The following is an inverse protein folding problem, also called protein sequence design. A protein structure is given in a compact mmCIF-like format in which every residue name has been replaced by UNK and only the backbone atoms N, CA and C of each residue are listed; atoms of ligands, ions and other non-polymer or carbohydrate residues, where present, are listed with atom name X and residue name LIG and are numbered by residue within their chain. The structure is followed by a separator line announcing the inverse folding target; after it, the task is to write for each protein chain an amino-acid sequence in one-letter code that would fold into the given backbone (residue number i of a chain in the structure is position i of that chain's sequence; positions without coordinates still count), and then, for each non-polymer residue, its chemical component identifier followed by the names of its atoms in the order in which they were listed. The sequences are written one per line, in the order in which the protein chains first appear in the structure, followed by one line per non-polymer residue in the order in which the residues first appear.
data_IF_428031240925
#
_entry.id   IF_428031240925
#
_cell.length_a   1.000
_cell.length_b   1.000
_cell.length_c   1.000
_cell.angle_alpha   90.00
_cell.angle_beta   90.00
_cell.angle_gamma   90.00
#
_symmetry.space_group_name_H-M   'P 1'
#
loop_
_entity.id
_entity.type
_entity.pdbx_description
1 polymer ?
#
# COMPACT_ATOMS: atom_id res chain seq x y z
N UNK A 1 -32.46 -72.84 33.64
CA UNK A 1 -32.78 -72.35 31.95
C UNK A 1 -32.92 -70.90 31.92
N UNK A 2 -32.48 -69.89 32.22
CA UNK A 2 -32.90 -68.25 32.13
C UNK A 2 -31.84 -67.59 30.52
N UNK A 3 -32.66 -67.77 29.68
CA UNK A 3 -32.01 -66.47 28.35
C UNK A 3 -31.73 -65.53 28.59
N UNK A 4 -30.57 -64.48 28.64
CA UNK A 4 -30.63 -63.27 28.87
C UNK A 4 -30.45 -62.42 27.71
N UNK A 5 -31.22 -61.88 26.97
CA UNK A 5 -31.27 -61.36 25.88
C UNK A 5 -30.39 -60.18 25.88
N UNK A 6 -29.26 -60.32 25.45
CA UNK A 6 -28.19 -58.92 24.76
C UNK A 6 -28.79 -57.83 24.22
N UNK A 7 -29.03 -56.84 24.09
CA UNK A 7 -29.72 -55.38 23.22
C UNK A 7 -28.53 -54.92 23.12
N UNK A 8 -27.77 -54.71 22.08
CA UNK A 8 -26.71 -53.81 20.77
C UNK A 8 -27.39 -52.74 20.66
N UNK A 9 -27.38 -52.00 21.62
CA UNK A 9 -27.61 -50.53 21.19
C UNK A 9 -26.19 -50.16 20.10
N UNK A 10 -26.45 -49.86 18.43
CA UNK A 10 -25.68 -49.52 17.79
C UNK A 10 -25.69 -47.98 18.03
N UNK A 11 -24.93 -47.06 18.26
CA UNK A 11 -24.27 -45.51 18.45
C UNK A 11 -24.63 -45.56 17.09
N UNK A 12 -25.45 -44.80 16.33
CA UNK A 12 -25.14 -44.08 15.14
C UNK A 12 -24.59 -42.78 15.42
N UNK A 13 -22.96 -42.59 15.13
CA UNK A 13 -22.56 -41.46 14.91
C UNK A 13 -23.60 -40.44 13.61
N UNK A 14 -24.10 -39.58 14.06
CA UNK A 14 -25.02 -38.77 13.40
C UNK A 14 -23.71 -38.29 12.80
N UNK A 15 -24.01 -37.91 11.52
CA UNK A 15 -23.29 -37.06 10.81
C UNK A 15 -23.33 -35.40 11.15
N UNK A 16 -22.40 -35.00 11.66
CA UNK A 16 -22.28 -33.70 11.38
C UNK A 16 -22.49 -32.68 10.40
N UNK A 17 -23.95 -31.99 10.51
CA UNK A 17 -24.56 -30.94 8.78
C UNK A 17 -23.06 -30.80 8.52
N UNK A 18 -23.00 -30.15 7.20
CA UNK A 18 -22.28 -29.13 6.71
C UNK A 18 -22.53 -27.69 7.48
N UNK A 19 -21.66 -27.00 8.17
CA UNK A 19 -21.81 -25.65 8.80
C UNK A 19 -21.45 -24.78 7.54
N UNK A 20 -21.92 -23.57 7.77
CA UNK A 20 -21.68 -22.14 6.97
C UNK A 20 -21.00 -21.24 7.82
N UNK A 21 -19.75 -20.81 7.06
CA UNK A 21 -19.44 -19.51 8.06
C UNK A 21 -19.40 -18.14 6.53
N UNK A 22 -19.44 -17.17 7.54
CA UNK A 22 -19.51 -15.79 6.90
C UNK A 22 -18.17 -15.13 6.88
N UNK A 23 -18.07 -14.17 5.96
CA UNK A 23 -16.89 -13.49 6.41
C UNK A 23 -17.32 -12.04 5.31
N UNK A 24 -17.49 -10.93 5.78
CA UNK A 24 -17.83 -10.03 5.60
C UNK A 24 -16.28 -8.71 5.45
N UNK A 25 -16.15 -8.17 4.18
CA UNK A 25 -15.19 -7.18 3.81
C UNK A 25 -16.47 -6.09 3.70
N UNK A 26 -15.78 -5.03 3.73
CA UNK A 26 -16.77 -3.78 3.32
C UNK A 26 -14.92 -2.50 3.32
N UNK A 27 -15.36 -1.42 2.26
CA UNK A 27 -14.63 -0.85 2.35
C UNK A 27 -13.68 -0.28 0.42
N UNK A 28 -12.75 0.27 0.66
CA UNK A 28 -11.75 0.55 -0.51
C UNK A 28 -12.06 0.24 -2.32
N UNK A 29 -12.82 1.31 -3.16
CA UNK A 29 -13.13 0.76 -4.05
C UNK A 29 -11.85 0.02 -4.71
N UNK A 30 -10.42 1.12 -4.77
CA UNK A 30 -9.20 0.16 -5.10
C UNK A 30 -9.38 -1.23 -4.73
N UNK A 31 -9.37 -1.80 -3.66
CA UNK A 31 -8.97 -3.07 -3.06
C UNK A 31 -10.49 -3.84 -3.36
N UNK A 32 -11.49 -3.84 -3.60
CA UNK A 32 -12.54 -4.50 -3.47
C UNK A 32 -12.97 -4.92 -4.74
N UNK A 33 -12.68 -3.90 -5.75
CA UNK A 33 -12.74 -4.49 -7.14
C UNK A 33 -12.11 -5.45 -7.40
N UNK A 34 -10.68 -5.53 -7.46
CA UNK A 34 -10.05 -6.55 -7.70
C UNK A 34 -8.96 -7.48 -6.65
N UNK A 35 -8.47 -6.82 -6.42
CA UNK A 35 -7.43 -6.87 -5.46
C UNK A 35 -8.23 -8.10 -3.91
N UNK A 36 -9.09 -7.66 -3.71
CA UNK A 36 -9.79 -8.24 -2.57
C UNK A 36 -10.06 -9.74 -3.19
N UNK A 37 -11.42 -9.48 -4.25
CA UNK A 37 -11.55 -10.98 -4.30
C UNK A 37 -10.45 -11.81 -5.43
N UNK A 38 -9.57 -11.38 -5.36
CA UNK A 38 -8.22 -12.42 -6.06
C UNK A 38 -7.53 -12.86 -5.07
N UNK A 39 -6.97 -12.06 -3.54
CA UNK A 39 -6.63 -12.73 -2.42
C UNK A 39 -7.60 -12.95 -1.72
N UNK A 40 -8.79 -13.32 -1.68
CA UNK A 40 -9.85 -14.37 -1.06
C UNK A 40 -9.69 -15.87 -2.09
N UNK A 41 -9.64 -15.84 -3.68
CA UNK A 41 -9.63 -16.67 -4.22
C UNK A 41 -8.04 -17.47 -4.00
N UNK A 42 -6.88 -16.71 -3.84
CA UNK A 42 -5.93 -17.28 -3.74
C UNK A 42 -5.37 -17.97 -2.15
N UNK A 43 -6.24 -17.42 -1.45
CA UNK A 43 -5.89 -17.68 0.04
C UNK A 43 -7.06 -18.91 0.29
N UNK A 44 -8.52 -19.10 -0.51
CA UNK A 44 -8.69 -20.10 -0.42
C UNK A 44 -8.29 -21.35 -0.85
N UNK A 45 -7.90 -21.48 -2.47
CA UNK A 45 -6.53 -22.05 -2.79
C UNK A 45 -5.76 -22.61 -1.94
N UNK A 46 -4.84 -21.88 -1.42
CA UNK A 46 -3.60 -22.34 -0.87
C UNK A 46 -4.29 -23.03 0.50
N UNK A 47 -5.32 -22.69 0.80
CA UNK A 47 -5.81 -23.49 2.24
C UNK A 47 -6.81 -24.72 1.73
N UNK A 48 -6.44 -25.24 0.69
CA UNK A 48 -7.18 -26.92 0.07
C UNK A 48 -8.35 -26.49 0.15
N UNK A 49 -9.20 -25.31 -0.07
CA UNK A 49 -10.89 -25.28 -0.21
C UNK A 49 -11.05 -25.70 -1.70
N UNK A 50 -11.95 -25.87 -1.81
CA UNK A 50 -12.97 -26.67 -3.34
C UNK A 50 -13.86 -25.80 -3.88
N UNK A 51 -14.37 -25.89 -4.87
CA UNK A 51 -15.23 -25.43 -5.68
C UNK A 51 -15.35 -23.80 -5.26
N UNK A 52 -14.27 -23.52 -5.58
CA UNK A 52 -13.80 -21.86 -6.01
C UNK A 52 -15.31 -21.01 -6.26
N UNK A 53 -15.92 -20.62 -6.07
CA UNK A 53 -17.08 -19.07 -7.10
C UNK A 53 -16.69 -18.09 -7.21
N UNK A 54 -16.56 -17.29 -7.79
CA UNK A 54 -17.04 -15.91 -7.89
C UNK A 54 -18.48 -15.92 -8.60
N UNK A 55 -18.89 -14.43 -7.81
CA UNK A 55 -20.62 -13.74 -8.43
C UNK A 55 -20.04 -12.24 -8.32
N UNK A 56 -20.38 -11.75 -9.29
CA UNK A 56 -20.77 -10.35 -9.67
C UNK A 56 -22.24 -9.93 -8.57
N UNK A 57 -22.36 -9.68 -7.43
CA UNK A 57 -23.68 -8.83 -7.02
C UNK A 57 -24.42 -7.70 -6.91
N UNK A 58 -23.16 -6.78 -8.11
CA UNK A 58 -23.37 -5.44 -8.13
C UNK A 58 -22.72 -5.05 -9.07
N UNK A 59 -22.54 -3.70 -8.73
CA UNK A 59 -21.45 -2.90 -9.48
C UNK A 59 -20.32 -2.93 -8.70
N UNK A 60 -20.45 -2.47 -7.53
CA UNK A 60 -19.21 -2.84 -6.57
C UNK A 60 -19.46 -3.91 -5.83
N UNK A 61 -19.99 -4.87 -5.40
CA UNK A 61 -20.64 -5.84 -4.82
C UNK A 61 -19.76 -6.88 -5.33
N UNK A 62 -19.25 -8.07 -4.51
CA UNK A 62 -18.89 -9.42 -5.25
C UNK A 62 -19.10 -11.21 -4.04
N UNK A 63 -19.27 -11.64 -4.14
CA UNK A 63 -19.07 -13.36 -3.59
C UNK A 63 -18.30 -13.79 -3.87
N UNK A 64 -17.63 -14.37 -2.84
CA UNK A 64 -16.89 -15.80 -3.38
C UNK A 64 -16.97 -16.85 -2.77
N UNK A 65 -17.45 -18.04 -2.85
CA UNK A 65 -17.54 -19.30 -1.94
C UNK A 65 -16.52 -20.24 -2.31
N UNK A 66 -16.75 -21.07 -1.65
CA UNK A 66 -15.82 -22.33 -1.34
C UNK A 66 -16.55 -23.48 -0.33
N UNK A 67 -15.46 -24.33 -0.37
CA UNK A 67 -15.76 -25.48 0.71
C UNK A 67 -14.83 -25.79 1.56
N UNK A 68 -14.46 -25.92 2.56
CA UNK A 68 -13.61 -25.86 3.33
C UNK A 68 -13.21 -28.03 3.52
N UNK A 69 -12.19 -28.14 4.18
CA UNK A 69 -11.56 -29.90 4.28
C UNK A 69 -12.45 -30.30 5.11
N UNK A 70 -13.64 -29.73 6.35
CA UNK A 70 -14.18 -30.37 7.03
C UNK A 70 -15.76 -30.34 6.41
N UNK A 71 -16.10 -30.35 5.02
CA UNK A 71 -17.26 -29.85 4.21
C UNK A 71 -18.03 -28.54 4.68
N UNK A 72 -17.42 -27.74 5.57
CA UNK A 72 -18.46 -26.49 5.87
C UNK A 72 -18.31 -25.69 4.42
N UNK A 73 -19.42 -25.04 4.22
CA UNK A 73 -19.46 -23.60 3.02
C UNK A 73 -18.78 -22.38 3.55
N UNK A 74 -17.87 -21.85 3.05
CA UNK A 74 -17.26 -20.66 3.57
C UNK A 74 -17.67 -19.55 2.25
N UNK A 75 -18.36 -18.63 2.80
CA UNK A 75 -18.99 -17.54 1.92
C UNK A 75 -18.52 -16.06 2.27
N UNK A 76 -17.77 -15.43 1.62
CA UNK A 76 -16.91 -13.85 1.60
C UNK A 76 -17.81 -13.10 0.83
N UNK A 77 -18.12 -12.23 1.04
CA UNK A 77 -18.98 -11.27 0.55
C UNK A 77 -18.05 -9.57 0.67
N UNK A 78 -17.75 -9.43 -0.50
CA UNK A 78 -16.86 -8.10 -0.42
C UNK A 78 -17.89 -6.79 -1.24
N UNK A 79 -17.51 -5.34 -0.32
CA UNK A 79 -18.39 -4.68 -0.34
C UNK A 79 -17.25 -3.45 -0.85
N UNK A 80 -16.67 -2.73 -1.68
CA UNK A 80 -16.53 -1.50 -2.53
C UNK A 80 -17.00 -0.16 -2.41
N UNK A 81 -17.37 0.41 -1.10
CA UNK A 81 -17.80 1.32 -1.11
C UNK A 81 -17.49 2.34 -0.90
N UNK A 82 -16.34 2.77 -0.90
CA UNK A 82 -15.20 3.57 -0.23
C UNK A 82 -14.29 3.60 1.29
N UNK A 83 -13.03 3.63 1.43
CA UNK A 83 -12.46 3.31 2.51
C UNK A 83 -12.98 3.99 3.95
N UNK A 84 -13.76 4.83 3.80
CA UNK A 84 -14.29 5.17 5.05
C UNK A 84 -15.24 4.34 5.62
N UNK A 85 -16.10 3.26 4.35
CA UNK A 85 -16.98 2.72 5.25
C UNK A 85 -16.66 1.23 5.76
N UNK A 86 -15.56 1.04 5.44
CA UNK A 86 -14.85 0.01 6.23
C UNK A 86 -15.17 0.18 7.65
N UNK A 87 -14.40 1.34 8.41
CA UNK A 87 -14.81 1.79 9.79
C UNK A 87 -15.69 2.11 10.23
N UNK A 88 -16.88 2.03 9.77
CA UNK A 88 -18.13 2.45 9.85
C UNK A 88 -18.91 1.02 9.82
N UNK A 89 -18.79 0.05 9.01
CA UNK A 89 -19.10 -1.44 9.13
C UNK A 89 -18.33 -2.02 9.95
N UNK A 90 -17.63 -1.85 10.33
CA UNK A 90 -16.56 -2.65 11.48
C UNK A 90 -17.46 -2.10 13.03
N UNK A 91 -17.16 -0.96 13.13
CA UNK A 91 -17.91 -0.19 14.37
C UNK A 91 -19.78 -0.69 14.67
N UNK A 92 -20.72 -0.92 13.93
CA UNK A 92 -21.69 -1.21 13.33
C UNK A 92 -21.51 -3.06 13.40
N UNK A 93 -20.64 -3.86 13.21
CA UNK A 93 -20.52 -5.39 13.79
C UNK A 93 -21.02 -5.64 12.04
N UNK A 94 -20.90 -4.87 10.69
CA UNK A 94 -21.38 -5.15 9.48
C UNK A 94 -20.55 -5.62 8.85
N UNK A 95 -18.78 -5.47 9.20
CA UNK A 95 -18.01 -6.16 8.67
C UNK A 95 -17.28 -6.93 9.72
N UNK A 96 -16.29 -7.91 9.50
CA UNK A 96 -15.49 -8.40 10.06
C UNK A 96 -14.01 -8.10 9.75
N UNK A 97 -13.94 -7.32 8.24
CA UNK A 97 -12.64 -7.45 7.85
C UNK A 97 -13.09 -5.84 7.23
N UNK A 98 -12.65 -4.67 7.78
CA UNK A 98 -12.23 -3.64 6.87
C UNK A 98 -10.88 -3.50 5.61
N UNK A 99 -11.60 -2.80 4.90
CA UNK A 99 -10.41 -2.60 3.46
C UNK A 99 -10.15 -1.06 3.34
N UNK A 100 -9.13 -0.33 3.29
CA UNK A 100 -8.89 0.69 3.58
C UNK A 100 -7.84 1.10 2.33
N UNK A 101 -7.74 2.80 1.24
CA UNK A 101 -6.56 2.72 1.28
C UNK A 101 -6.18 3.60 1.40
N UNK A 102 -6.07 4.20 2.62
CA UNK A 102 -5.65 5.41 3.48
C UNK A 102 -5.20 4.84 4.89
N UNK A 103 -4.55 5.33 5.92
CA UNK A 103 -4.92 5.06 7.37
C UNK A 103 -5.80 5.69 7.33
N UNK A 104 -6.35 4.91 8.82
CA UNK A 104 -7.69 5.33 9.85
C UNK A 104 -7.23 6.75 10.20
N UNK A 105 -8.77 7.62 10.06
CA UNK A 105 -8.02 8.80 10.73
C UNK A 105 -8.59 8.91 12.49
N UNK A 106 -8.40 9.83 12.80
CA UNK A 106 -8.69 10.19 14.32
C UNK A 106 -9.80 9.94 14.79
N UNK A 107 -10.51 10.78 14.11
CA UNK A 107 -11.96 9.84 14.63
C UNK A 107 -12.83 8.55 14.31
N UNK A 108 -12.09 8.04 13.35
CA UNK A 108 -12.72 6.91 12.99
C UNK A 108 -11.51 5.70 14.60
N UNK A 109 -10.82 6.09 15.26
CA UNK A 109 -9.98 5.49 15.82
C UNK A 109 -10.82 5.50 17.33
N UNK A 110 -11.61 7.02 17.25
CA UNK A 110 -12.13 7.01 18.52
C UNK A 110 -13.39 6.28 18.34
N UNK A 111 -14.14 5.96 17.35
CA UNK A 111 -15.64 5.74 16.90
C UNK A 111 -15.34 4.07 16.87
N UNK A 112 -13.97 3.52 16.76
CA UNK A 112 -13.65 2.20 16.71
C UNK A 112 -12.91 1.87 18.30
N UNK A 113 -12.53 2.72 19.59
CA UNK A 113 -12.33 2.42 20.61
C UNK A 113 -12.43 1.38 21.47
N UNK A 114 -13.43 1.32 20.87
CA UNK A 114 -14.46 -0.23 21.88
C UNK A 114 -13.86 -1.67 21.17
N UNK A 115 -13.73 -2.03 20.03
CA UNK A 115 -12.64 -3.13 19.52
C UNK A 115 -11.47 -2.91 19.58
N UNK A 116 -10.81 -2.41 20.35
CA UNK A 116 -9.41 -1.88 20.49
C UNK A 116 -8.45 -1.15 19.67
N UNK A 117 -7.09 -1.33 20.01
CA UNK A 117 -6.12 -0.19 19.22
C UNK A 117 -6.27 -0.61 17.95
N UNK A 118 -6.98 0.43 17.14
CA UNK A 118 -6.78 0.04 15.34
C UNK A 118 -5.29 0.51 15.04
N UNK A 119 -4.47 1.00 16.03
CA UNK A 119 -2.96 0.99 15.30
C UNK A 119 -2.21 -0.19 15.91
N UNK A 120 -2.40 -1.15 16.47
CA UNK A 120 -1.87 -1.96 16.47
C UNK A 120 -1.21 -3.33 15.39
N UNK A 121 -0.58 -3.84 15.88
CA UNK A 121 -0.14 -4.89 14.47
C UNK A 121 -0.90 -6.02 14.59
N UNK A 122 -1.84 -6.13 15.05
CA UNK A 122 -3.14 -7.09 15.03
C UNK A 122 -4.13 -6.30 14.60
N UNK A 123 -4.20 -5.38 14.14
CA UNK A 123 -5.62 -4.55 14.01
C UNK A 123 -4.77 -3.94 12.23
N UNK A 124 -3.82 -3.50 11.86
CA UNK A 124 -3.37 -2.40 11.12
C UNK A 124 -2.36 -3.26 10.08
N UNK A 125 -3.09 -3.84 9.06
CA UNK A 125 -2.18 -5.03 7.97
C UNK A 125 -2.31 -4.30 6.58
N UNK A 126 -0.90 -3.76 6.60
CA UNK A 126 -0.53 -3.16 5.11
C UNK A 126 -0.66 -4.40 4.50
N UNK A 127 -1.42 -4.36 2.73
CA UNK A 127 -1.08 -5.78 2.29
C UNK A 127 -0.66 -5.61 0.76
N UNK A 128 -0.20 -4.28 0.36
CA UNK A 128 0.48 -3.54 -0.78
C UNK A 128 0.66 -2.05 -0.45
N UNK A 129 1.16 -1.59 -1.95
CA UNK A 129 1.17 -0.49 -2.18
C UNK A 129 0.52 -0.14 -3.57
N UNK A 130 -0.02 1.06 -3.60
CA UNK A 130 -0.36 1.58 -5.02
C UNK A 130 0.06 2.72 -5.47
N UNK A 131 0.41 2.96 -6.49
CA UNK A 131 0.78 4.31 -7.34
C UNK A 131 0.04 4.60 -8.93
N UNK A 132 0.45 5.89 -8.59
CA UNK A 132 -0.45 6.86 -10.22
C UNK A 132 0.47 7.07 -10.59
N UNK A 133 0.36 6.75 -11.58
CA UNK A 133 1.10 7.59 -13.01
C UNK A 133 0.47 8.68 -13.25
N UNK A 134 1.02 9.80 -13.83
CA UNK A 134 0.20 11.39 -14.66
C UNK A 134 1.36 10.92 -15.45
N UNK A 135 0.19 10.96 -16.65
CA UNK A 135 0.63 10.56 -18.05
C UNK A 135 0.56 11.08 -19.40
N UNK A 136 1.14 11.97 -20.41
CA UNK A 136 1.62 12.60 -20.94
C UNK A 136 1.37 11.74 -22.30
N UNK A 137 1.46 12.85 -24.02
CA UNK A 137 1.72 12.27 -24.71
C UNK A 137 3.17 12.30 -25.25
N UNK A 138 3.73 11.06 -25.78
CA UNK A 138 5.16 11.21 -25.96
C UNK A 138 6.03 12.02 -26.39
N UNK A 139 5.59 12.97 -27.08
CA UNK A 139 6.35 13.86 -27.48
C UNK A 139 6.25 15.35 -26.63
N UNK A 140 5.60 15.14 -25.56
CA UNK A 140 5.38 16.44 -24.57
C UNK A 140 7.14 16.35 -24.09
N UNK A 141 7.57 17.72 -23.97
CA UNK A 141 8.26 18.06 -23.83
C UNK A 141 9.22 17.72 -22.23
N UNK A 142 7.98 18.31 -21.39
CA UNK A 142 7.99 17.80 -19.35
C UNK A 142 8.60 16.85 -19.56
N UNK A 143 9.41 16.91 -18.41
CA UNK A 143 9.57 15.06 -18.02
C UNK A 143 9.40 15.55 -16.56
N UNK A 144 9.14 16.24 -16.00
CA UNK A 144 8.65 16.50 -14.64
C UNK A 144 7.11 17.64 -14.89
N UNK A 145 6.76 17.56 -13.22
CA UNK A 145 5.79 18.10 -12.47
C UNK A 145 5.42 17.99 -11.30
N UNK A 146 5.59 19.34 -10.47
CA UNK A 146 5.17 19.13 -9.34
C UNK A 146 3.35 19.18 -9.19
N UNK A 147 3.59 18.21 -8.30
CA UNK A 147 1.84 17.86 -7.60
C UNK A 147 0.78 18.72 -7.30
N UNK A 148 1.45 19.97 -6.92
CA UNK A 148 0.71 20.91 -7.08
C UNK A 148 0.05 21.60 -8.46
N UNK A 149 1.02 21.69 -9.38
CA UNK A 149 0.56 21.54 -10.46
C UNK A 149 -0.12 20.79 -11.53
N UNK A 150 0.24 19.74 -10.92
CA UNK A 150 -1.07 18.64 -11.82
C UNK A 150 -2.28 18.60 -10.91
N UNK A 151 -2.80 19.06 -9.53
CA UNK A 151 -3.73 19.62 -8.76
C UNK A 151 -4.41 20.59 -9.83
N UNK A 152 -3.62 21.70 -9.64
CA UNK A 152 -4.46 23.38 -10.52
C UNK A 152 -4.55 22.81 -12.21
N UNK A 153 -4.04 22.05 -12.54
CA UNK A 153 -4.28 21.39 -14.13
C UNK A 153 -5.61 20.67 -14.23
N UNK A 154 -5.82 19.70 -13.79
CA UNK A 154 -7.02 18.76 -13.45
C UNK A 154 -8.09 19.70 -12.64
N UNK A 155 -7.81 20.54 -11.73
CA UNK A 155 -8.94 21.41 -11.79
C UNK A 155 -9.42 22.68 -12.81
N UNK A 156 -8.51 22.50 -13.55
CA UNK A 156 -8.62 23.75 -14.81
C UNK A 156 -8.47 25.08 -14.96
N UNK A 157 -7.29 25.18 -13.63
CA UNK A 157 -6.61 26.29 -13.50
C UNK A 157 -6.07 26.75 -14.07
N UNK A 158 -4.70 26.14 -14.58
CA UNK A 158 -3.81 26.07 -15.80
C UNK A 158 -4.47 24.73 -16.93
N UNK A 159 -4.69 26.11 -17.92
CA UNK A 159 -5.32 25.48 -19.16
C UNK A 159 -4.36 25.66 -19.92
N UNK A 160 -3.11 26.25 -20.32
CA UNK A 160 -2.52 25.97 -21.41
C UNK A 160 -0.77 25.25 -20.98
N UNK A 161 0.03 24.57 -21.94
CA UNK A 161 0.67 24.01 -21.18
C UNK A 161 2.66 24.58 -20.80
N UNK A 162 2.20 26.19 -21.45
CA UNK A 162 3.46 27.00 -21.56
C UNK A 162 2.60 27.56 -19.93
N UNK A 163 2.20 27.21 -19.13
CA UNK A 163 1.74 28.00 -17.82
C UNK A 163 2.60 26.58 -16.34
N UNK A 164 2.18 25.53 -17.35
CA UNK A 164 3.19 24.76 -16.78
C UNK A 164 4.46 24.27 -17.01
N UNK A 165 5.17 25.44 -17.87
CA UNK A 165 6.48 25.29 -18.18
C UNK A 165 6.80 24.51 -19.35
N UNK A 166 5.71 23.92 -20.21
CA UNK A 166 5.61 23.68 -21.53
C UNK A 166 5.70 24.87 -22.56
N UNK A 167 5.82 23.33 -23.91
CA UNK A 167 5.52 24.14 -25.08
C UNK A 167 4.09 24.54 -25.10
N UNK A 168 3.74 26.05 -25.50
CA UNK A 168 2.64 27.05 -25.24
C UNK A 168 1.50 25.97 -26.13
N UNK A 169 0.00 25.81 -25.66
CA UNK A 169 -0.79 25.09 -26.30
C UNK A 169 -2.22 24.83 -25.01
N UNK A 170 -3.00 24.53 -26.16
CA UNK A 170 -4.92 23.65 -24.87
C UNK A 170 -4.04 22.72 -24.02
N UNK A 171 -4.23 22.34 -23.31
CA UNK A 171 -4.34 21.13 -22.05
C UNK A 171 -6.09 20.46 -22.27
N UNK A 172 -5.94 19.20 -22.74
CA UNK A 172 -7.20 18.41 -22.59
C UNK A 172 -6.97 17.28 -21.91
N UNK A 173 -8.00 17.27 -20.29
CA UNK A 173 -7.81 16.59 -19.19
C UNK A 173 -8.47 15.62 -19.77
N UNK A 174 -7.63 13.90 -19.52
CA UNK A 174 -8.53 13.27 -19.43
C UNK A 174 -8.40 12.39 -18.06
N UNK A 175 -9.34 11.59 -17.52
CA UNK A 175 -9.59 11.26 -16.06
C UNK A 175 -10.51 9.62 -16.06
N UNK A 176 -10.31 9.17 -15.43
CA UNK A 176 -11.15 7.95 -15.04
C UNK A 176 -12.81 7.99 -14.28
N UNK A 177 -13.43 7.78 -14.53
CA UNK A 177 -14.78 7.75 -14.20
C UNK A 177 -14.78 7.77 -12.71
N UNK A 178 -16.72 7.74 -11.92
CA UNK A 178 -16.48 7.59 -10.78
C UNK A 178 -16.89 6.44 -10.04
N UNK A 179 -16.44 5.30 -10.77
CA UNK A 179 -16.45 4.01 -10.37
C UNK A 179 -14.96 3.58 -10.17
N UNK A 180 -14.08 4.22 -11.06
CA UNK A 180 -12.77 3.82 -10.62
C UNK A 180 -12.08 4.28 -9.53
N UNK A 181 -11.34 2.75 -8.68
CA UNK A 181 -10.59 2.96 -7.37
C UNK A 181 -9.20 3.89 -7.95
N UNK A 182 -8.87 3.73 -9.30
CA UNK A 182 -7.64 4.91 -9.33
C UNK A 182 -8.31 6.61 -9.18
N UNK A 183 -9.71 6.57 -9.95
CA UNK A 183 -10.22 8.12 -10.09
C UNK A 183 -10.37 8.53 -8.08
N UNK A 184 -10.91 8.03 -7.31
CA UNK A 184 -10.46 7.96 -5.93
C UNK A 184 -9.49 8.22 -5.02
N UNK A 185 -8.48 7.99 -5.92
CA UNK A 185 -7.22 7.68 -5.27
C UNK A 185 -6.37 8.82 -6.07
N UNK A 186 -6.81 9.08 -6.97
CA UNK A 186 -6.05 10.47 -7.89
C UNK A 186 -7.09 12.47 -7.07
N UNK A 187 -8.07 11.53 -6.51
CA UNK A 187 -8.93 12.67 -6.05
C UNK A 187 -8.53 12.96 -4.97
N UNK A 188 -8.26 11.41 -4.11
CA UNK A 188 -7.21 11.81 -2.32
C UNK A 188 -6.36 12.44 -2.07
N UNK A 189 -5.33 12.43 -3.35
CA UNK A 189 -3.87 12.47 -2.86
C UNK A 189 -3.87 13.78 -3.84
N UNK A 190 -3.85 13.93 -4.95
CA UNK A 190 -4.08 15.08 -5.87
C UNK A 190 -5.01 16.37 -5.39
N UNK A 191 -6.39 16.06 -5.65
CA UNK A 191 -7.07 17.16 -5.95
C UNK A 191 -7.43 17.47 -4.42
N UNK A 192 -7.45 17.13 -3.86
CA UNK A 192 -7.93 17.23 -2.17
C UNK A 192 -9.69 17.53 -2.11
N UNK A 193 -9.69 18.45 -2.11
CA UNK A 193 -10.86 19.41 -1.98
C UNK A 193 -11.00 20.30 -3.46
N UNK A 194 -10.21 20.28 -4.19
CA UNK A 194 -10.42 21.27 -5.58
C UNK A 194 -10.59 20.16 -6.68
N UNK A 195 -12.19 20.32 -7.15
CA UNK A 195 -12.88 19.96 -8.24
C UNK A 195 -12.21 19.19 -9.52
N UNK A 196 -12.85 18.57 -10.01
CA UNK A 196 -12.20 18.41 -11.49
C UNK A 196 -12.76 19.15 -12.21
N UNK A 197 -11.98 19.66 -13.18
CA UNK A 197 -12.28 20.08 -14.75
C UNK A 197 -13.57 20.07 -15.09
N UNK A 198 -14.98 21.12 -15.27
CA UNK A 198 -16.10 20.47 -16.08
C UNK A 198 -15.93 19.56 -17.53
N UNK A 199 -14.39 20.57 -17.97
CA UNK A 199 -14.09 19.56 -19.38
C UNK A 199 -13.54 18.54 -19.42
N UNK A 200 -12.93 18.10 -18.51
CA UNK A 200 -12.47 16.78 -18.49
C UNK A 200 -13.18 15.54 -18.97
N UNK A 201 -12.45 15.09 -20.41
CA UNK A 201 -13.32 13.58 -20.89
C UNK A 201 -12.69 12.38 -19.68
N UNK A 202 -14.12 11.81 -19.38
CA UNK A 202 -14.20 10.83 -18.74
C UNK A 202 -13.97 9.10 -19.47
N UNK A 203 -13.10 8.31 -18.54
CA UNK A 203 -12.85 6.71 -19.17
C UNK A 203 -13.35 6.03 -17.80
N UNK A 204 -13.87 4.88 -18.57
CA UNK A 204 -14.15 3.69 -17.93
C UNK A 204 -12.97 2.81 -18.23
N UNK A 205 -12.49 2.38 -19.19
CA UNK A 205 -11.01 1.78 -19.45
C UNK A 205 -9.95 2.44 -19.43
N UNK A 206 -9.55 2.15 -17.95
CA UNK A 206 -7.67 2.26 -18.09
C UNK A 206 -7.00 2.13 -19.14
N UNK A 207 -7.04 1.41 -20.12
CA UNK A 207 -6.37 1.35 -21.15
C UNK A 207 -6.41 2.19 -22.66
N UNK A 208 -8.33 2.14 -22.61
CA UNK A 208 -8.65 3.58 -23.43
C UNK A 208 -7.69 4.51 -23.21
N UNK A 209 -8.02 5.26 -22.22
CA UNK A 209 -7.64 6.63 -21.36
C UNK A 209 -5.72 6.36 -21.93
N UNK A 210 -5.23 5.59 -21.30
CA UNK A 210 -3.43 5.31 -21.94
C UNK A 210 -3.84 5.61 -23.26
N UNK A 211 -4.18 4.84 -24.32
CA UNK A 211 -4.08 4.82 -25.62
C UNK A 211 -4.38 6.20 -25.95
N UNK A 212 -5.57 6.58 -25.94
CA UNK A 212 -5.78 7.94 -25.68
C UNK A 212 -4.87 9.00 -25.28
N UNK A 213 -4.65 9.16 -24.93
CA UNK A 213 -3.39 10.20 -24.25
C UNK A 213 -1.99 10.29 -25.01
N UNK A 214 -1.56 9.00 -25.27
CA UNK A 214 -0.55 8.71 -26.41
C UNK A 214 -0.86 8.95 -28.01
N UNK A 215 -2.36 9.15 -27.71
CA UNK A 215 -2.10 10.04 -29.44
C UNK A 215 -2.56 10.96 -29.40
N UNK A 216 -2.75 12.04 -28.60
CA UNK A 216 -3.28 13.17 -28.18
C UNK A 216 -2.12 14.32 -27.40
N UNK A 217 -1.34 14.53 -28.39
CA UNK A 217 -0.14 15.79 -27.85
C UNK A 217 -0.54 16.98 -26.82
N UNK A 218 -1.95 17.16 -26.71
CA UNK A 218 -2.38 18.17 -25.98
C UNK A 218 -2.44 17.39 -24.61
N UNK A 219 -2.73 15.88 -24.52
CA UNK A 219 -3.41 15.33 -23.26
C UNK A 219 -2.34 15.22 -21.95
N UNK A 220 -3.38 15.29 -20.92
CA UNK A 220 -2.69 15.02 -19.80
C UNK A 220 -3.34 13.79 -18.98
N UNK A 221 -3.61 12.43 -18.50
CA UNK A 221 -4.31 11.92 -17.80
C UNK A 221 -3.38 11.64 -16.61
N UNK A 222 -4.37 10.38 -15.70
CA UNK A 222 -3.57 9.36 -14.78
C UNK A 222 -3.93 7.92 -15.22
N UNK A 223 -3.40 7.07 -14.26
CA UNK A 223 -3.95 5.64 -14.79
C UNK A 223 -3.08 4.83 -13.35
N UNK A 224 -2.92 4.02 -13.17
CA UNK A 224 -2.52 3.12 -12.43
C UNK A 224 -1.27 2.24 -13.20
N UNK A 225 -0.16 2.16 -12.17
CA UNK A 225 1.17 1.88 -12.98
C UNK A 225 1.19 0.93 -14.24
N UNK A 226 0.59 -0.70 -14.03
CA UNK A 226 0.61 -1.42 -14.85
C UNK A 226 -0.23 -0.97 -16.09
N UNK A 227 -1.10 -0.06 -16.39
CA UNK A 227 -1.59 0.54 -17.52
C UNK A 227 -0.63 1.55 -18.34
N UNK A 228 0.74 2.37 -17.91
CA UNK A 228 1.21 3.16 -18.30
C UNK A 228 1.82 2.17 -19.85
N UNK A 229 1.22 2.64 -20.91
CA UNK A 229 1.41 2.41 -22.30
C UNK A 229 1.64 2.32 -22.92
N UNK A 230 1.82 2.94 -23.89
CA UNK A 230 2.57 4.31 -25.07
C UNK A 230 2.47 5.76 -24.49
N UNK A 231 2.02 5.91 -23.63
CA UNK A 231 1.92 7.57 -23.13
C UNK A 231 3.32 7.42 -22.46
N UNK A 232 3.71 8.56 -21.86
CA UNK A 232 5.30 8.93 -21.55
C UNK A 232 4.13 9.11 -19.76
N UNK A 233 4.82 8.40 -18.95
CA UNK A 233 4.49 8.92 -17.63
C UNK A 233 5.94 9.96 -16.94
N UNK A 234 5.32 10.85 -16.38
CA UNK A 234 5.96 12.13 -15.31
C UNK A 234 6.39 11.73 -14.24
N UNK A 235 7.71 11.93 -13.68
CA UNK A 235 8.25 12.38 -12.44
C UNK A 235 7.28 13.33 -11.60
N UNK A 236 7.24 12.93 -10.70
CA UNK A 236 6.27 14.13 -9.62
C UNK A 236 7.04 14.38 -8.45
N UNK A 237 7.41 15.27 -8.01
CA UNK A 237 7.86 16.42 -7.23
C UNK A 237 6.91 16.74 -6.04
N UNK A 238 7.02 17.14 -4.60
CA UNK A 238 6.28 17.27 -4.20
C UNK A 238 6.88 18.53 -3.22
N UNK A 239 6.73 19.96 -3.94
CA UNK A 239 7.27 21.48 -3.46
C UNK A 239 9.23 20.93 -3.55
N UNK A 240 9.86 21.59 -2.69
CA UNK A 240 11.44 20.91 -3.02
C UNK A 240 11.93 19.79 -3.13
N UNK A 241 11.29 18.49 -2.97
CA UNK A 241 11.40 17.11 -3.33
C UNK A 241 12.34 16.99 -4.52
N UNK A 242 13.13 16.01 -4.51
CA UNK A 242 13.57 15.83 -6.34
C UNK A 242 12.13 15.19 -6.82
N UNK A 243 12.39 15.41 -8.37
CA UNK A 243 11.02 14.56 -8.73
C UNK A 243 11.35 13.00 -8.86
N UNK A 244 10.43 12.18 -8.87
CA UNK A 244 10.71 10.57 -8.57
C UNK A 244 9.47 10.02 -9.97
N UNK A 245 10.33 9.17 -10.74
CA UNK A 245 9.57 8.51 -11.72
C UNK A 245 8.42 7.49 -10.97
N UNK A 246 7.15 7.15 -11.55
CA UNK A 246 6.42 6.00 -10.70
C UNK A 246 6.59 4.61 -11.29
N UNK A 247 7.89 4.12 -10.19
CA UNK A 247 7.88 2.78 -10.73
C UNK A 247 7.59 1.91 -9.56
N UNK A 248 7.77 0.75 -9.67
CA UNK A 248 7.70 -0.23 -8.34
C UNK A 248 8.36 -0.22 -7.23
N UNK A 249 9.76 0.33 -7.63
CA UNK A 249 10.62 0.36 -6.49
C UNK A 249 10.37 1.61 -5.92
N UNK A 250 9.98 3.04 -6.74
CA UNK A 250 9.98 4.32 -5.87
C UNK A 250 8.37 4.25 -5.14
N UNK A 251 7.57 3.38 -5.41
CA UNK A 251 6.72 3.26 -5.24
C UNK A 251 6.66 2.79 -3.87
N UNK A 252 7.16 1.37 -3.96
CA UNK A 252 7.88 0.72 -3.07
C UNK A 252 8.30 0.82 -1.65
N UNK A 253 8.98 1.70 -2.18
CA UNK A 253 9.81 2.96 -0.90
C UNK A 253 9.19 3.74 -0.46
N UNK A 254 8.02 3.95 -0.97
CA UNK A 254 6.76 5.15 -0.76
C UNK A 254 7.45 6.49 -1.00
N UNK A 255 8.11 6.24 -1.50
CA UNK A 255 9.15 8.33 -1.64
C UNK A 255 8.58 8.95 -2.87
N UNK A 256 7.69 7.80 -4.26
CA UNK A 256 6.56 8.78 -4.78
C UNK A 256 5.67 9.33 -4.59
N UNK A 257 5.41 11.25 -5.09
CA UNK A 257 4.40 11.54 -4.72
C UNK A 257 3.15 11.09 -4.45
N UNK A 258 2.73 10.49 -5.47
CA UNK A 258 1.82 9.70 -5.73
C UNK A 258 1.87 8.18 -5.27
N UNK A 259 2.53 7.84 -4.11
CA UNK A 259 2.58 6.29 -3.83
C UNK A 259 1.30 6.28 -2.33
N UNK A 260 0.80 5.22 -2.34
CA UNK A 260 -0.47 4.98 -0.87
C UNK A 260 -0.06 3.62 -0.54
N UNK A 261 -0.24 3.17 0.79
CA UNK A 261 -0.33 1.74 1.02
C UNK A 261 -1.58 1.37 0.88
N UNK A 262 -1.92 -0.10 0.97
CA UNK A 262 -3.39 -0.58 0.70
C UNK A 262 -3.10 -1.19 2.13
N UNK A 263 -4.35 -1.27 2.92
CA UNK A 263 -4.47 -2.14 4.26
C UNK A 263 -6.13 -2.81 4.25
N UNK A 264 -5.61 -3.80 5.30
CA UNK A 264 -6.80 -4.75 6.15
C UNK A 264 -7.13 -4.44 7.59
N UNK A 265 -7.81 -4.02 7.87
CA UNK A 265 -8.40 -3.53 9.20
C UNK A 265 -9.01 -4.11 9.96
N UNK A 266 -8.54 -5.11 11.21
CA UNK A 266 -9.46 -5.91 12.19
C UNK A 266 -9.61 -5.43 13.55
N UNK A 267 -10.67 -5.76 14.03
CA UNK A 267 -10.82 -5.63 15.52
C UNK A 267 -9.65 -6.38 16.14
N UNK A 268 -8.92 -6.15 17.03
CA UNK A 268 -7.77 -6.85 17.53
C UNK A 268 -7.71 -7.57 18.49
N UNK A 269 -9.43 -6.97 19.29
CA UNK A 269 -9.47 -7.74 21.03
C UNK A 269 -10.39 -9.11 20.73
N UNK A 270 -10.84 -9.61 19.46
CA UNK A 270 -11.54 -10.28 19.05
C UNK A 270 -11.87 -10.28 17.32
N UNK A 271 -10.58 -10.79 16.86
CA UNK A 271 -10.87 -11.17 15.05
C UNK A 271 -11.19 -12.16 14.82
N UNK A 272 -12.19 -12.01 14.05
CA UNK A 272 -13.03 -13.49 12.68
C UNK A 272 -12.07 -14.16 12.99
N UNK A 273 -11.62 -15.63 12.72
CA UNK A 273 -10.78 -16.36 12.19
C UNK A 273 -10.39 -16.61 10.74
N UNK A 274 -11.31 -16.60 10.05
CA UNK A 274 -11.59 -15.79 8.41
C UNK A 274 -11.07 -14.85 7.96
N UNK A 275 -11.13 -13.42 8.95
CA UNK A 275 -10.77 -12.55 8.53
C UNK A 275 -9.42 -12.56 8.99
N UNK A 276 -8.70 -12.97 9.80
CA UNK A 276 -7.14 -13.22 10.27
C UNK A 276 -6.73 -13.84 9.42
N UNK A 277 -6.93 -15.62 8.96
CA UNK A 277 -6.68 -15.80 8.17
C UNK A 277 -6.12 -15.68 6.87
N UNK A 278 -7.16 -14.49 6.51
CA UNK A 278 -7.07 -13.51 5.06
C UNK A 278 -5.91 -12.98 5.10
N UNK A 279 -6.24 -11.88 6.30
CA UNK A 279 -5.33 -10.81 5.95
C UNK A 279 -3.14 -11.67 6.65
N UNK A 280 -3.48 -12.48 6.77
CA UNK A 280 -2.35 -12.85 7.19
C UNK A 280 -1.68 -13.93 5.78
N UNK A 281 -2.57 -14.65 5.40
CA UNK A 281 -2.52 -14.83 3.88
C UNK A 281 -1.76 -13.64 3.37
N UNK A 282 -2.94 -12.47 3.03
CA UNK A 282 -2.25 -11.33 1.80
C UNK A 282 -1.33 -11.11 2.36
N UNK A 283 -0.33 -11.09 3.61
CA UNK A 283 0.94 -10.76 3.57
C UNK A 283 2.16 -11.90 3.43
N UNK A 284 1.75 -12.76 2.99
CA UNK A 284 2.88 -14.37 2.73
C UNK A 284 2.77 -13.92 1.57
N UNK A 285 4.17 -14.70 1.09
CA UNK A 285 4.74 -14.43 -0.06
C UNK A 285 3.56 -14.72 -1.36
N UNK A 286 2.69 -16.00 -0.84
CA UNK A 286 1.69 -15.96 -2.24
C UNK A 286 0.80 -15.27 -1.99
N UNK A 287 0.60 -14.07 -1.15
CA UNK A 287 -0.80 -13.25 -1.36
C UNK A 287 0.11 -11.47 -1.83
N UNK A 288 1.49 -11.74 -1.71
CA UNK A 288 2.31 -10.66 -2.24
C UNK A 288 2.61 -10.74 -3.68
N UNK A 289 2.18 -12.16 -3.94
CA UNK A 289 2.61 -12.63 -5.70
C UNK A 289 1.16 -12.32 -6.29
N UNK A 290 0.13 -12.04 -5.71
CA UNK A 290 -1.59 -11.95 -5.85
C UNK A 290 -1.30 -9.86 -5.96
N UNK A 291 -1.07 -9.33 -4.97
CA UNK A 291 -0.98 -8.17 -5.24
C UNK A 291 -0.19 -7.97 -6.29
N UNK A 292 0.81 -8.24 -6.76
CA UNK A 292 1.67 -7.93 -7.81
C UNK A 292 1.27 -8.12 -9.28
N UNK A 293 0.53 -9.48 -9.07
CA UNK A 293 -0.27 -9.40 -10.15
C UNK A 293 -1.40 -8.96 -10.77
N UNK A 294 -2.17 -8.46 -9.85
CA UNK A 294 -3.22 -7.75 -9.76
C UNK A 294 -2.57 -6.19 -9.76
N UNK A 295 -1.54 -5.85 -10.15
CA UNK A 295 -0.81 -4.42 -10.69
C UNK A 295 -0.70 -3.67 -9.91
N UNK A 296 -0.60 -4.47 -8.48
CA UNK A 296 -0.37 -3.32 -7.69
C UNK A 296 1.24 -3.41 -6.91
N UNK A 297 1.57 -2.64 -5.99
CA UNK A 297 3.04 -2.96 -5.87
C UNK A 297 3.24 -3.96 -4.48
N UNK A 298 3.50 -4.78 -4.78
CA UNK A 298 4.24 -6.09 -3.31
C UNK A 298 5.29 -5.44 -2.45
N UNK A 299 5.04 -6.10 -1.68
CA UNK A 299 6.09 -6.00 -0.51
C UNK A 299 7.34 -6.62 -0.26
N UNK A 300 7.35 -7.41 -1.45
CA UNK A 300 8.68 -8.33 -1.23
C UNK A 300 10.00 -7.55 -2.35
N UNK A 301 10.70 -7.51 -1.34
CA UNK A 301 12.00 -6.63 -1.36
C UNK A 301 12.75 -6.68 -2.43
N UNK A 302 12.91 -5.62 -3.02
CA UNK A 302 14.08 -5.77 -4.50
C UNK A 302 15.16 -4.63 -3.93
N UNK A 303 16.08 -5.26 -4.68
CA UNK A 303 17.72 -4.20 -4.06
C UNK A 303 17.85 -3.85 -6.14
N UNK A 304 17.91 -2.46 -5.62
CA UNK A 304 18.25 -1.64 -6.67
C UNK A 304 19.58 -0.73 -6.75
N UNK A 305 20.19 -0.40 -8.05
CA UNK A 305 21.33 0.40 -8.08
C UNK A 305 20.37 2.09 -8.01
N UNK A 306 20.48 2.83 -6.75
CA UNK A 306 19.68 3.80 -6.35
C UNK A 306 21.17 4.66 -6.02
N UNK A 307 21.79 6.20 -6.46
CA UNK A 307 22.51 6.67 -5.82
C UNK A 307 21.34 7.72 -5.23
N UNK A 308 22.31 8.23 -3.86
CA UNK A 308 21.85 9.47 -3.06
C UNK A 308 21.73 10.42 -4.03
N UNK A 309 20.88 11.83 -3.77
CA UNK A 309 21.10 12.61 -4.58
C UNK A 309 22.42 13.41 -4.69
N UNK A 310 22.67 14.61 -5.47
CA UNK A 310 24.06 15.00 -5.12
C UNK A 310 24.50 16.22 -4.48
N UNK A 311 23.29 16.75 -3.75
CA UNK A 311 23.46 17.58 -2.61
C UNK A 311 23.33 16.58 -1.59
N UNK A 312 23.07 15.41 -0.95
CA UNK A 312 23.10 14.47 0.02
C UNK A 312 24.71 14.69 0.59
N UNK A 313 24.54 14.34 1.76
CA UNK A 313 25.88 14.58 3.15
C UNK A 313 27.10 13.66 2.04
N UNK A 314 28.21 13.96 2.62
CA UNK A 314 28.92 13.13 1.91
C UNK A 314 29.21 12.13 2.23
N UNK A 315 29.36 12.04 3.47
CA UNK A 315 29.35 11.10 4.42
C UNK A 315 28.15 9.59 4.04
N UNK A 316 27.21 9.87 3.61
CA UNK A 316 26.10 9.48 3.32
C UNK A 316 26.35 8.71 1.80
N UNK A 317 27.43 9.50 0.87
CA UNK A 317 27.30 9.41 -0.06
C UNK A 317 28.47 8.26 -0.17
N UNK A 318 29.46 8.49 0.49
CA UNK A 318 30.44 7.18 1.01
C UNK A 318 30.03 6.26 1.44
N UNK A 319 29.38 6.32 2.24
CA UNK A 319 28.92 5.03 3.12
C UNK A 319 27.90 4.05 2.24
N UNK A 320 27.07 4.29 1.23
CA UNK A 320 25.91 3.70 0.23
C UNK A 320 27.02 3.18 -0.82
N UNK A 321 28.22 4.30 -1.06
CA UNK A 321 28.91 4.23 -2.40
C UNK A 321 28.98 2.61 -3.06
N UNK A 322 28.50 1.73 -3.97
CA UNK A 322 28.60 0.75 -4.06
C UNK A 322 27.48 -0.05 -3.63
N UNK A 323 27.09 0.38 -2.72
CA UNK A 323 26.22 -0.84 -2.37
C UNK A 323 24.81 -1.00 -3.11
N UNK A 324 23.85 -1.66 -2.98
CA UNK A 324 22.42 -1.43 -3.50
C UNK A 324 20.96 -0.79 -2.70
N UNK A 325 20.06 -0.23 -2.81
CA UNK A 325 19.23 0.43 -2.33
C UNK A 325 18.16 -0.58 -1.85
N UNK A 326 17.32 -1.17 -0.51
CA UNK A 326 16.75 -2.21 -0.80
C UNK A 326 14.73 -1.65 -1.09
N UNK A 327 14.16 -2.41 -1.63
CA UNK A 327 12.64 -1.45 -1.80
C UNK A 327 11.88 -1.21 -0.77
N UNK A 328 12.27 -0.58 0.43
CA UNK A 328 11.34 -1.17 1.25
C UNK A 328 12.03 0.57 2.33
N UNK A 329 11.62 1.12 3.29
CA UNK A 329 11.74 1.95 4.33
C UNK A 329 11.08 1.96 5.58
N UNK A 330 12.04 1.90 6.82
CA UNK A 330 11.07 1.74 8.04
C UNK A 330 10.41 3.26 8.43
N UNK A 331 9.39 2.95 8.76
CA UNK A 331 8.69 4.64 9.02
C UNK A 331 8.23 4.78 10.44
N UNK A 332 8.31 6.11 11.01
CA UNK A 332 7.85 6.01 12.73
C UNK A 332 6.78 6.63 12.72
N UNK A 333 6.08 6.90 14.02
CA UNK A 333 5.56 7.81 14.72
C UNK A 333 6.23 9.04 15.09
N UNK A 334 5.24 10.09 14.69
CA UNK A 334 5.50 11.06 14.86
C UNK A 334 6.19 11.52 16.74
N UNK A 335 7.59 12.15 16.81
CA UNK A 335 8.53 12.31 17.90
C UNK A 335 8.62 11.35 18.85
N UNK A 336 9.01 10.01 18.06
CA UNK A 336 8.70 8.88 18.45
C UNK A 336 10.41 8.57 17.15
N UNK A 337 11.04 7.00 18.74
CA UNK A 337 11.47 6.17 18.25
C UNK A 337 11.02 5.15 17.57
N UNK A 338 9.20 5.34 17.98
CA UNK A 338 8.89 3.51 17.57
C UNK A 338 8.22 3.67 16.23
N UNK A 339 8.42 2.63 16.02
CA UNK A 339 8.21 2.15 13.67
C UNK A 339 6.79 1.66 14.00
N UNK A 340 5.87 2.05 12.51
CA UNK A 340 5.10 1.39 12.36
C UNK A 340 4.78 -0.14 12.65
N UNK A 341 3.15 -0.25 12.12
CA UNK A 341 2.86 -1.46 11.73
C UNK A 341 3.90 -2.13 10.48
N UNK A 342 3.47 -1.26 9.86
CA UNK A 342 4.67 -1.87 8.44
C UNK A 342 6.15 -2.35 8.68
N UNK A 343 6.76 -1.72 9.36
CA UNK A 343 8.02 -1.80 9.80
C UNK A 343 8.34 -2.59 10.68
N UNK A 344 7.51 -2.76 11.84
CA UNK A 344 7.61 -4.15 12.42
C UNK A 344 7.33 -5.50 11.80
N UNK A 345 6.57 -5.55 10.11
CA UNK A 345 6.52 -6.82 9.73
C UNK A 345 7.69 -6.50 8.91
N UNK A 346 8.29 -5.52 8.09
CA UNK A 346 9.35 -5.31 7.51
C UNK A 346 10.86 -5.73 7.75
N UNK A 347 10.71 -5.45 9.04
CA UNK A 347 11.99 -6.38 9.99
C UNK A 347 12.29 -7.42 9.77
N UNK A 348 10.84 -8.73 9.60
CA UNK A 348 10.79 -9.56 9.57
C UNK A 348 10.97 -10.10 8.26
N UNK A 349 10.53 -9.42 7.33
CA UNK A 349 10.93 -9.70 5.65
C UNK A 349 12.00 -9.74 5.33
N UNK A 350 13.26 -8.40 5.80
CA UNK A 350 14.34 -8.12 5.60
C UNK A 350 15.30 -9.36 6.38
N UNK A 351 14.79 -9.44 7.39
CA UNK A 351 15.91 -10.72 7.95
C UNK A 351 15.57 -12.42 7.17
N UNK A 352 14.46 -12.43 6.62
CA UNK A 352 14.59 -13.46 5.33
C UNK A 352 14.98 -13.17 4.07
N UNK A 353 14.61 -11.88 3.97
CA UNK A 353 15.92 -11.52 2.31
C UNK A 353 17.12 -11.68 2.76
N UNK A 354 17.49 -11.43 3.73
CA UNK A 354 19.30 -11.45 4.31
C UNK A 354 19.47 -13.27 3.85
N UNK A 355 19.01 -13.95 4.74
CA UNK A 355 19.17 -15.71 4.86
C UNK A 355 19.12 -16.51 3.40
N UNK A 356 18.77 -15.76 2.41
CA UNK A 356 18.51 -15.90 1.04
C UNK A 356 20.08 -16.55 0.26
N UNK A 357 20.21 -17.61 0.03
CA UNK A 357 21.23 -17.96 -0.82
C UNK A 357 21.88 -16.95 -1.52
N UNK A 358 21.45 -16.12 -2.10
CA UNK A 358 21.74 -15.02 -3.26
C UNK A 358 22.27 -13.18 -2.15
N UNK A 359 22.00 -13.64 -0.87
CA UNK A 359 22.35 -12.53 -0.42
C UNK A 359 23.50 -13.17 1.28
N UNK A 360 23.39 -14.13 0.76
CA UNK A 360 24.60 -14.56 2.29
C UNK A 360 26.12 -13.79 1.84
N UNK A 361 26.67 -13.46 3.31
CA UNK A 361 27.40 -12.72 3.50
C UNK A 361 27.70 -11.46 2.99
N UNK A 362 26.26 -10.67 2.16
CA UNK A 362 26.18 -9.14 2.36
C UNK A 362 26.19 -8.63 3.67
N UNK A 363 26.17 -7.44 3.70
CA UNK A 363 26.18 -6.65 5.28
C UNK A 363 25.30 -5.59 4.60
N UNK A 364 24.39 -5.44 5.95
CA UNK A 364 23.43 -4.59 5.55
C UNK A 364 23.72 -2.54 5.73
N UNK A 365 23.37 -1.49 5.83
CA UNK A 365 23.56 -0.45 6.40
C UNK A 365 21.94 0.47 6.71
N UNK A 366 22.16 1.14 7.44
CA UNK A 366 20.91 1.37 8.34
C UNK A 366 21.02 2.85 7.98
N UNK A 367 20.40 3.67 7.12
CA UNK A 367 20.49 5.25 7.59
C UNK A 367 18.87 6.13 7.59
N UNK A 368 19.17 6.88 9.20
CA UNK A 368 18.22 6.89 9.67
C UNK A 368 18.03 8.59 9.52
N UNK A 369 16.44 8.93 9.36
CA UNK A 369 16.89 10.49 8.74
C UNK A 369 15.23 10.39 9.62
N UNK A 370 15.01 12.40 10.26
CA UNK A 370 13.73 12.78 10.37
C UNK A 370 13.32 13.81 10.01
N UNK A 371 11.94 14.32 10.08
CA UNK A 371 11.25 15.49 9.28
C UNK A 371 11.88 16.48 10.18
N UNK A 372 11.80 17.80 9.39
CA UNK A 372 12.25 19.41 9.87
C UNK A 372 11.54 20.01 10.90
N UNK A 373 10.22 19.95 11.19
CA UNK A 373 9.28 20.52 11.91
C UNK A 373 9.15 19.77 13.40
N UNK A 374 9.83 18.53 13.60
CA UNK A 374 10.11 17.74 14.53
C UNK A 374 10.94 18.21 15.99
N UNK A 375 11.61 19.25 15.77
CA UNK A 375 12.67 19.49 16.74
C UNK A 375 13.79 20.32 16.16
N UNK A 376 14.75 21.37 16.86
CA UNK A 376 15.44 21.55 16.24
C UNK A 376 16.72 20.29 15.95
N UNK A 377 17.70 20.98 15.25
CA UNK A 377 18.93 20.31 14.30
C UNK A 377 19.27 19.26 15.45
N UNK A 378 19.89 19.03 16.58
CA UNK A 378 20.51 18.81 17.62
C UNK A 378 19.61 17.73 17.86
N UNK A 379 18.55 17.87 17.88
CA UNK A 379 17.57 16.72 18.38
C UNK A 379 17.40 15.91 17.44
N UNK A 380 16.95 16.55 15.89
CA UNK A 380 16.66 15.90 14.91
C UNK A 380 17.89 14.68 14.54
N UNK A 381 18.90 15.14 14.67
CA UNK A 381 19.88 14.14 14.32
C UNK A 381 20.15 12.86 15.51
N UNK A 382 19.57 13.33 17.06
CA UNK A 382 19.30 12.27 17.84
C UNK A 382 18.18 11.32 17.55
N UNK A 383 17.30 12.10 17.11
CA UNK A 383 16.20 11.37 16.73
C UNK A 383 16.14 10.03 15.47
N UNK A 384 17.12 10.35 14.65
CA UNK A 384 17.26 9.91 13.64
C UNK A 384 18.27 8.45 13.97
N UNK A 385 19.11 8.66 14.67
CA UNK A 385 20.00 7.89 15.33
C UNK A 385 19.10 6.62 16.21
N UNK A 386 18.60 6.95 17.01
CA UNK A 386 17.45 6.09 17.76
C UNK A 386 16.52 4.89 16.83
N UNK A 387 16.11 6.12 15.88
CA UNK A 387 15.15 5.05 15.01
C UNK A 387 16.11 4.23 14.59
N UNK A 388 17.59 4.21 13.75
CA UNK A 388 18.29 3.44 12.87
C UNK A 388 18.72 2.56 13.74
N UNK A 389 18.84 2.73 14.89
CA UNK A 389 19.29 1.86 16.44
C UNK A 389 17.77 0.74 16.53
N UNK A 390 16.81 1.50 17.04
CA UNK A 390 15.63 0.59 16.94
C UNK A 390 15.45 -0.68 15.78
N UNK A 391 15.64 -0.40 14.27
CA UNK A 391 15.43 -0.98 13.60
C UNK A 391 16.34 -2.25 13.49
N UNK A 392 18.01 -1.77 14.29
CA UNK A 392 18.84 -2.83 14.35
C UNK A 392 18.58 -3.46 15.53
N UNK A 393 17.89 -3.05 16.56
CA UNK A 393 17.42 -4.35 17.51
C UNK A 393 16.69 -5.13 17.23
N UNK A 394 15.52 -4.48 16.49
CA UNK A 394 14.06 -5.74 15.61
C UNK A 394 15.63 -6.52 14.66
N UNK A 395 16.26 -6.37 14.11
CA UNK A 395 16.75 -7.17 13.13
C UNK A 395 17.96 -8.07 13.91
N UNK A 396 18.46 -7.70 14.74
CA UNK A 396 19.33 -8.23 16.15
C UNK A 396 18.27 -9.46 17.09
N UNK A 397 16.87 -9.27 17.19
CA UNK A 397 16.46 -10.15 17.54
C UNK A 397 15.89 -11.21 16.48
N UNK A 398 15.86 -10.96 15.73
CA UNK A 398 15.83 -11.77 14.33
C UNK A 398 17.13 -12.62 14.10
N UNK A 399 18.25 -12.41 14.36
CA UNK A 399 19.65 -12.87 14.38
C UNK A 399 20.42 -12.68 13.03
N UNK A 400 20.13 -11.13 12.56
CA UNK A 400 20.97 -10.19 11.95
C UNK A 400 21.07 -9.00 12.35
N UNK A 401 22.83 -8.90 11.73
CA UNK A 401 23.53 -7.64 12.22
C UNK A 401 23.69 -6.67 11.39
N UNK A 402 22.82 -5.87 11.13
CA UNK A 402 23.54 -4.68 10.44
C UNK A 402 25.02 -3.92 10.66
N UNK A 403 26.10 -4.26 9.25
CA UNK A 403 27.23 -4.02 9.57
C UNK A 403 27.53 -1.81 9.86
N UNK A 404 26.68 -1.07 9.87
CA UNK A 404 26.84 0.13 10.08
C UNK A 404 25.34 0.42 10.32
N UNK A 405 25.08 1.84 11.26
CA UNK A 405 23.91 2.31 11.29
C UNK A 405 24.51 3.48 12.01
N UNK A 406 23.52 4.80 11.04
CA UNK A 406 23.97 5.72 11.09
C UNK A 406 22.52 6.80 11.19
N UNK A 407 22.56 7.88 11.75
CA UNK A 407 21.51 8.72 11.81
C UNK A 407 22.41 10.30 11.17
N UNK A 408 21.10 10.86 9.99
CA UNK A 408 21.70 11.89 9.46
C UNK A 408 20.97 13.00 9.38
N UNK A 409 20.17 13.18 10.38
CA UNK A 409 18.74 14.29 11.01
C UNK A 409 17.73 14.64 9.90
N UNK A 410 17.34 15.92 9.57
CA UNK A 410 16.26 16.06 8.65
C UNK A 410 17.21 16.40 7.25
N UNK A 411 18.22 15.79 6.56
CA UNK A 411 18.66 16.35 5.66
C UNK A 411 17.97 14.63 4.17
N UNK A 412 17.86 15.39 3.67
CA UNK A 412 17.40 14.80 2.25
C UNK A 412 16.27 14.37 2.66
N UNK A 413 15.40 15.43 2.67
CA UNK A 413 13.72 15.21 2.32
C UNK A 413 13.42 14.33 0.95
N UNK A 414 12.54 13.30 1.26
CA UNK A 414 11.75 12.66 0.19
C UNK A 414 10.28 13.09 -0.23
N UNK A 415 10.01 14.10 0.78
CA UNK A 415 8.29 15.16 0.98
C UNK A 415 8.50 16.22 1.62
N UNK A 416 7.40 16.96 1.18
CA UNK A 416 7.28 18.01 2.13
C UNK A 416 7.14 18.25 3.26
N UNK A 417 7.81 18.84 4.60
CA UNK A 417 7.85 18.79 5.49
C UNK A 417 6.17 19.77 6.23
N UNK A 418 5.88 20.64 5.24
CA UNK A 418 4.43 21.72 5.63
C UNK A 418 3.10 20.54 5.86
N UNK A 419 3.05 19.73 5.94
CA UNK A 419 1.81 18.54 5.96
C UNK A 419 2.20 17.39 6.60
N UNK A 420 1.51 16.53 7.03
CA UNK A 420 1.41 15.86 8.00
C UNK A 420 2.12 14.43 7.48
N UNK A 421 1.60 14.05 6.08
CA UNK A 421 1.85 13.41 5.25
C UNK A 421 3.21 12.91 4.62
N UNK A 422 3.83 14.21 4.31
CA UNK A 422 5.34 14.57 3.70
C UNK A 422 6.31 14.49 5.28
N UNK A 423 5.60 15.07 6.24
CA UNK A 423 6.80 14.70 7.74
C UNK A 423 6.51 13.38 7.88
N UNK A 424 5.50 12.53 7.79
CA UNK A 424 5.83 10.89 8.12
C UNK A 424 6.46 10.81 6.92
N UNK A 425 6.46 10.66 5.80
CA UNK A 425 7.57 9.92 4.83
C UNK A 425 9.15 10.44 5.51
N UNK A 426 9.29 11.82 5.74
CA UNK A 426 10.28 12.18 6.18
C UNK A 426 11.16 11.66 7.29
N UNK A 427 10.12 11.13 8.46
CA UNK A 427 10.76 9.91 9.28
C UNK A 427 10.74 8.71 8.77
N UNK A 428 12.15 8.30 8.69
CA UNK A 428 12.29 6.76 8.31
C UNK A 428 13.90 6.56 8.19
N UNK A 429 14.06 4.95 8.37
CA UNK A 429 15.34 4.53 8.17
C UNK A 429 15.48 4.11 6.80
N UNK A 430 16.18 4.34 5.71
CA UNK A 430 16.62 3.79 4.57
C UNK A 430 17.39 2.31 5.05
N UNK A 431 17.66 1.56 4.28
CA UNK A 431 18.15 0.23 3.85
C UNK A 431 19.02 -0.45 2.65
N UNK A 432 20.08 -0.15 2.89
CA UNK A 432 20.91 -0.51 1.76
C UNK A 432 21.62 -2.15 1.91
N UNK A 433 22.43 -2.78 1.32
CA UNK A 433 23.07 -4.27 1.31
C UNK A 433 24.42 -3.67 0.25
N UNK A 434 25.29 -4.18 0.68
CA UNK A 434 26.33 -4.77 -0.07
C UNK A 434 26.94 -5.98 0.17
#
# INVERSE_FOLDING_TARGET
MRLVVALFFAFHAGAAGAGEMFLRLQGSNTIGAKLAPALVEAWMRADGMRGITREERGAEERRVTATDGRGDRIVVDIHAHGSTTAFTALAAGQAELGMSSRPIKGKEVADLAALGNMHSPAAEHVIGLDGIAVIVHPQNRLATLDKATVARIFAGEIRDWAQAGGTAGPIRIYARDDKSGTWDTFKSLVLNELPLAPGAARFESSTELSDRVAQDPGAIGFIGLPYVRQAKALSISEKETAPLAPTAFTVATEDYALARRLYFYLPPNNPHPLARALAEYALSEGGQAVVAQEGFVSQTILAGAMQPAADAPEEYRQLTRGAQRLSLNFRFRAGSPSPDTKALRDAQRLAEFVRRPENMGRHLILCGFSDKEEVIALYSLDLSIQRADRIADLLLNQRVSPLRVRGYGNVVPVAANDNPLGRYKNRRVEVWIR
#
